data_IF_913030270009
#
_entry.id   IF_913030270009
#
_cell.length_a   1.000
_cell.length_b   1.000
_cell.length_c   1.000
_cell.angle_alpha   90.00
_cell.angle_beta   90.00
_cell.angle_gamma   90.00
#
_symmetry.space_group_name_H-M   'P 1'
#
loop_
_entity.id
_entity.type
_entity.pdbx_description
1 polymer ?
#
# COMPACT_ATOMS: atom_id res chain seq x y z
N UNK A 1 -5.00 -14.63 -6.01
CA UNK A 1 -4.17 -13.54 -6.29
C UNK A 1 -3.46 -13.15 -7.29
N UNK A 2 -4.18 -12.12 -8.42
CA UNK A 2 -3.79 -12.15 -9.95
C UNK A 2 -2.45 -10.71 -10.06
N UNK A 3 -2.44 -10.34 -8.30
CA UNK A 3 -1.88 -8.84 -8.64
C UNK A 3 -0.24 -8.82 -8.59
N UNK A 4 0.52 -9.67 -8.94
CA UNK A 4 1.84 -9.76 -8.55
C UNK A 4 2.33 -10.74 -9.51
N UNK A 5 1.81 -11.36 -10.58
CA UNK A 5 1.82 -12.24 -11.62
C UNK A 5 2.52 -11.59 -12.59
N UNK A 6 4.08 -12.15 -12.60
CA UNK A 6 5.08 -11.84 -13.60
C UNK A 6 4.25 -11.59 -15.28
N UNK A 7 5.13 -11.87 -15.84
CA UNK A 7 4.47 -12.42 -17.64
C UNK A 7 5.21 -13.70 -17.60
N UNK A 8 4.82 -14.92 -17.73
CA UNK A 8 5.18 -16.23 -17.66
C UNK A 8 6.24 -16.44 -18.85
N UNK A 9 5.85 -15.86 -20.04
CA UNK A 9 7.28 -15.90 -20.72
C UNK A 9 8.99 -14.83 -20.58
N UNK A 10 8.68 -13.86 -20.19
CA UNK A 10 9.33 -12.63 -20.15
C UNK A 10 10.09 -12.14 -18.55
N UNK A 11 9.47 -12.81 -17.63
CA UNK A 11 9.04 -12.30 -16.46
C UNK A 11 8.61 -10.81 -16.22
N UNK A 12 8.95 -9.75 -17.31
CA UNK A 12 8.54 -8.30 -17.14
C UNK A 12 7.40 -8.39 -18.55
N UNK A 13 6.31 -7.51 -18.35
CA UNK A 13 4.97 -7.87 -19.14
C UNK A 13 6.06 -6.54 -20.07
N UNK A 14 5.57 -6.57 -21.60
CA UNK A 14 6.21 -5.87 -22.83
C UNK A 14 4.53 -5.51 -23.55
N UNK A 15 4.24 -4.43 -23.51
CA UNK A 15 2.95 -4.07 -24.81
C UNK A 15 3.46 -4.25 -25.56
N UNK A 16 1.88 -4.60 -26.40
CA UNK A 16 1.77 -4.35 -27.84
C UNK A 16 2.09 -2.74 -28.47
N UNK A 17 2.48 -3.07 -30.07
CA UNK A 17 2.52 -1.54 -30.83
C UNK A 17 1.46 -0.59 -30.29
N UNK A 18 0.04 -1.48 -29.74
CA UNK A 18 -1.40 -0.59 -29.67
C UNK A 18 -1.49 0.16 -28.20
N UNK A 19 -1.36 1.41 -27.44
CA UNK A 19 -1.49 1.63 -26.58
C UNK A 19 -2.61 2.81 -26.45
N UNK A 20 -3.77 2.59 -25.38
CA UNK A 20 -4.33 4.04 -25.00
C UNK A 20 -4.55 4.26 -23.89
N UNK A 21 -4.57 6.10 -24.12
CA UNK A 21 -4.43 6.52 -22.95
C UNK A 21 -5.53 6.94 -22.10
N UNK A 22 -5.65 6.30 -21.44
CA UNK A 22 -6.88 6.50 -20.32
C UNK A 22 -7.21 8.06 -19.63
N UNK A 23 -8.27 8.19 -19.31
CA UNK A 23 -8.81 9.74 -18.39
C UNK A 23 -8.09 10.12 -17.14
N UNK A 24 -7.45 8.55 -16.43
CA UNK A 24 -6.60 9.01 -15.28
C UNK A 24 -5.23 9.12 -15.46
N UNK A 25 -4.70 9.29 -16.76
CA UNK A 25 -3.84 9.55 -17.30
C UNK A 25 -2.66 8.44 -17.17
N UNK A 26 -3.63 7.16 -17.23
CA UNK A 26 -2.29 6.17 -17.54
C UNK A 26 -2.48 5.80 -18.79
N UNK A 27 -1.45 4.70 -19.48
CA UNK A 27 -1.94 4.30 -20.86
C UNK A 27 -1.76 2.54 -20.80
N UNK A 28 -2.75 1.80 -20.99
CA UNK A 28 -3.10 0.55 -21.01
C UNK A 28 -2.49 -0.25 -22.48
N UNK A 29 -2.91 -1.42 -22.31
CA UNK A 29 -2.31 -2.13 -23.44
C UNK A 29 -2.34 -3.50 -23.10
N UNK A 30 -2.32 -4.33 -24.33
CA UNK A 30 -1.70 -6.40 -23.65
C UNK A 30 -0.56 -6.39 -24.05
N UNK A 31 -0.24 -7.40 -23.02
CA UNK A 31 1.16 -7.54 -23.11
C UNK A 31 1.12 -8.78 -24.21
N UNK A 32 2.48 -8.32 -25.21
CA UNK A 32 2.72 -9.06 -26.20
C UNK A 32 2.78 -10.76 -26.29
N UNK A 33 3.51 -11.26 -25.41
CA UNK A 33 3.15 -12.91 -24.59
C UNK A 33 2.42 -13.68 -24.35
N UNK A 34 1.83 -12.68 -23.02
CA UNK A 34 0.99 -13.55 -22.09
C UNK A 34 -0.54 -13.00 -22.24
N UNK A 35 -0.66 -11.94 -23.19
CA UNK A 35 -1.88 -11.65 -23.39
C UNK A 35 -3.34 -10.78 -22.30
N UNK A 36 -2.41 -10.87 -21.47
CA UNK A 36 -3.23 -9.75 -20.26
C UNK A 36 -3.32 -8.36 -20.38
N UNK A 37 -4.12 -8.05 -20.35
CA UNK A 37 -4.13 -6.20 -20.17
C UNK A 37 -2.89 -5.78 -18.80
N UNK A 38 -2.61 -4.91 -19.40
CA UNK A 38 -1.53 -4.03 -18.59
C UNK A 38 -1.32 -2.44 -18.92
N UNK A 39 -1.06 -2.04 -17.85
CA UNK A 39 -1.33 -0.73 -17.27
C UNK A 39 0.59 -0.24 -17.08
N UNK A 40 0.91 0.99 -17.49
CA UNK A 40 1.75 1.70 -16.75
C UNK A 40 1.59 3.13 -17.23
N UNK A 41 2.32 4.13 -16.34
CA UNK A 41 2.10 5.33 -15.93
C UNK A 41 3.34 6.17 -16.69
N UNK A 42 4.44 5.54 -16.89
CA UNK A 42 5.78 5.93 -17.09
C UNK A 42 6.29 6.02 -18.51
N UNK A 43 5.40 4.92 -18.91
CA UNK A 43 5.46 4.05 -20.25
C UNK A 43 6.22 3.14 -20.33
N UNK A 44 7.15 3.48 -19.31
CA UNK A 44 9.03 2.28 -19.33
C UNK A 44 8.43 1.02 -18.31
N UNK A 45 7.54 1.23 -17.76
CA UNK A 45 7.02 0.28 -16.51
C UNK A 45 6.04 -0.26 -16.51
N UNK A 46 5.49 -1.51 -17.09
CA UNK A 46 3.96 -2.20 -17.58
C UNK A 46 3.84 -2.69 -16.11
N UNK A 47 2.47 -2.87 -15.73
CA UNK A 47 2.26 -3.68 -14.74
C UNK A 47 0.86 -4.14 -15.13
N UNK A 48 0.38 -5.27 -14.21
CA UNK A 48 -1.40 -5.84 -15.40
C UNK A 48 -2.13 -4.59 -14.49
N UNK A 49 -3.41 -4.40 -15.52
CA UNK A 49 -3.75 -3.75 -15.45
C UNK A 49 -5.02 -4.18 -14.40
N UNK A 50 -5.67 -5.28 -14.12
CA UNK A 50 -6.34 -5.93 -12.81
C UNK A 50 -5.25 -6.61 -11.52
N UNK A 51 -4.50 -5.62 -11.97
CA UNK A 51 -3.31 -6.09 -10.40
C UNK A 51 -3.30 -4.86 -9.82
N UNK A 52 -2.13 -5.42 -8.70
CA UNK A 52 -1.99 -4.41 -7.80
C UNK A 52 -0.43 -3.51 -8.22
N UNK A 53 -0.85 -2.06 -8.45
CA UNK A 53 0.57 -1.23 -8.92
C UNK A 53 1.31 -1.22 -7.61
N UNK A 54 2.12 -1.83 -7.44
CA UNK A 54 2.99 -1.20 -6.31
C UNK A 54 3.57 -0.35 -6.38
N UNK A 55 3.85 0.34 -7.55
CA UNK A 55 4.54 1.88 -7.93
C UNK A 55 3.63 2.54 -7.42
N UNK A 56 2.31 2.59 -7.75
CA UNK A 56 1.26 3.71 -7.09
C UNK A 56 0.97 3.22 -5.60
N UNK A 57 1.40 1.91 -5.27
CA UNK A 57 0.84 1.77 -3.70
C UNK A 57 1.58 2.31 -2.73
N UNK A 58 3.28 2.66 -3.06
CA UNK A 58 4.05 3.56 -2.45
C UNK A 58 3.51 5.12 -2.42
N UNK A 59 3.16 5.25 -3.33
CA UNK A 59 2.35 6.49 -3.62
C UNK A 59 1.03 6.70 -2.83
N UNK A 60 0.33 6.09 -2.75
CA UNK A 60 -1.40 5.58 -1.67
C UNK A 60 -1.41 5.27 -0.19
N UNK A 61 0.19 4.87 0.28
CA UNK A 61 0.58 4.36 1.52
C UNK A 61 1.45 5.28 1.54
N UNK A 62 0.35 6.14 2.95
CA UNK A 62 0.69 7.57 3.05
C UNK A 62 2.23 7.65 4.14
N UNK A 63 2.74 8.78 4.13
CA UNK A 63 4.28 9.05 4.55
C UNK A 63 4.00 9.07 6.10
N UNK A 64 3.02 8.46 7.18
CA UNK A 64 3.33 8.42 7.97
C UNK A 64 1.83 7.57 8.49
N UNK A 65 1.84 6.69 9.25
CA UNK A 65 0.62 5.87 10.15
C UNK A 65 1.00 5.36 11.33
N UNK A 66 -0.08 5.48 12.21
CA UNK A 66 0.03 4.71 13.38
C UNK A 66 -0.51 2.96 13.00
N UNK A 67 -0.18 2.25 14.27
CA UNK A 67 -1.41 1.17 13.56
C UNK A 67 -1.15 0.22 14.99
N UNK A 68 -2.19 -0.44 15.74
CA UNK A 68 -2.54 -1.39 16.65
C UNK A 68 -1.85 -2.60 16.34
N UNK A 69 -0.79 -3.57 16.63
CA UNK A 69 -0.05 -4.59 16.72
C UNK A 69 -0.94 -5.34 17.77
N UNK A 70 -1.39 -6.78 17.69
CA UNK A 70 -1.81 -7.82 18.16
C UNK A 70 -0.15 -8.30 18.35
N UNK A 71 0.13 -8.41 19.89
CA UNK A 71 1.52 -9.06 20.14
C UNK A 71 1.65 -10.60 20.16
N UNK A 72 0.53 -11.21 20.44
CA UNK A 72 0.15 -12.62 20.74
C UNK A 72 0.30 -13.68 19.27
N UNK A 73 0.01 -12.54 18.34
CA UNK A 73 -0.40 -13.20 17.09
C UNK A 73 0.29 -12.47 15.99
N UNK A 74 1.27 -11.87 16.11
CA UNK A 74 2.21 -10.66 15.39
C UNK A 74 1.76 -10.31 14.39
N UNK A 75 0.38 -9.45 14.66
CA UNK A 75 -0.62 -8.86 13.88
C UNK A 75 -0.87 -7.72 13.56
N UNK A 76 -0.75 -7.21 12.38
CA UNK A 76 -1.11 -5.70 12.69
C UNK A 76 -2.86 -5.56 12.25
N UNK A 77 -3.80 -4.97 13.34
CA UNK A 77 -5.31 -5.37 13.77
C UNK A 77 -5.68 -4.15 12.44
N UNK A 78 -5.03 -2.96 13.06
CA UNK A 78 -5.65 -1.79 12.32
C UNK A 78 -4.94 -0.92 12.34
N UNK A 79 -4.76 0.08 11.16
CA UNK A 79 -3.64 0.94 10.70
C UNK A 79 -4.85 2.74 10.64
N UNK A 80 -4.05 3.39 11.49
CA UNK A 80 -4.52 4.91 11.28
C UNK A 80 -3.60 6.21 10.63
N UNK A 81 -4.07 6.50 9.42
CA UNK A 81 -2.96 7.53 8.66
C UNK A 81 -2.92 8.96 9.37
N UNK A 82 -1.60 9.36 9.65
CA UNK A 82 -1.66 10.33 10.50
C UNK A 82 -1.42 11.72 9.94
N UNK A 83 -1.32 11.62 8.38
CA UNK A 83 -0.80 13.03 7.28
C UNK A 83 -1.80 14.13 7.72
N UNK A 84 -3.18 14.21 8.25
CA UNK A 84 -3.45 14.97 8.72
C UNK A 84 -3.56 15.72 10.02
N UNK A 85 -2.64 15.34 10.96
CA UNK A 85 -1.87 15.47 12.22
C UNK A 85 -0.87 16.79 12.15
N UNK A 86 -0.92 17.79 12.34
CA UNK A 86 0.09 18.71 12.25
C UNK A 86 1.26 18.57 13.58
N UNK A 87 2.05 17.82 13.25
CA UNK A 87 3.45 17.79 13.99
C UNK A 87 3.29 16.35 15.34
N UNK A 88 4.54 16.37 16.07
CA UNK A 88 4.66 15.09 16.85
C UNK A 88 3.77 15.69 17.78
N UNK A 89 3.41 16.49 19.24
CA UNK A 89 2.45 16.47 19.76
C UNK A 89 0.94 16.00 19.32
N UNK A 90 0.66 16.23 18.49
CA UNK A 90 -1.35 15.82 17.60
C UNK A 90 -0.69 14.80 17.78
N UNK A 91 0.27 13.82 17.07
CA UNK A 91 -0.04 12.91 16.85
C UNK A 91 0.49 11.81 18.20
N UNK A 92 1.26 12.11 19.11
CA UNK A 92 1.15 11.63 20.54
C UNK A 92 -0.07 11.75 21.16
N UNK A 93 -0.69 12.79 21.00
CA UNK A 93 -2.48 13.32 21.27
C UNK A 93 -2.98 11.82 20.92
N UNK A 94 -2.68 11.90 20.06
CA UNK A 94 -3.88 10.89 18.55
C UNK A 94 -3.39 9.41 19.35
N UNK A 95 -2.28 9.19 20.04
CA UNK A 95 -1.39 7.90 20.03
C UNK A 95 -2.21 7.92 21.33
N UNK A 96 -2.58 8.76 22.56
CA UNK A 96 -2.80 8.19 23.70
C UNK A 96 -4.73 8.08 23.98
N UNK A 97 -5.58 8.68 22.69
CA UNK A 97 -6.76 8.57 22.10
C UNK A 97 -7.05 7.03 22.30
N UNK A 98 -6.19 6.62 20.80
CA UNK A 98 -6.12 5.82 20.09
C UNK A 98 -6.23 4.43 21.27
N UNK A 99 -4.72 4.45 22.48
CA UNK A 99 -4.73 3.84 23.90
C UNK A 99 -6.02 3.46 24.66
N UNK A 100 -6.63 4.36 24.95
CA UNK A 100 -7.85 4.59 25.55
C UNK A 100 -8.87 3.86 24.64
N UNK A 101 -9.82 4.17 23.49
CA UNK A 101 -10.15 3.53 22.54
C UNK A 101 -10.19 2.01 22.43
N UNK A 102 -9.21 1.41 22.30
CA UNK A 102 -8.75 0.30 22.01
C UNK A 102 -8.28 -0.78 23.63
N UNK A 103 -8.67 0.21 24.76
CA UNK A 103 -8.56 -0.56 25.71
C UNK A 103 -7.02 -1.02 26.47
N UNK A 104 -5.86 -0.46 25.44
CA UNK A 104 -4.19 -1.09 25.49
C UNK A 104 -4.12 -1.15 26.82
N UNK A 105 -4.22 -0.55 27.55
CA UNK A 105 -3.55 -0.57 29.06
C UNK A 105 -4.66 -2.16 30.05
N UNK A 106 -5.46 -2.10 29.65
CA UNK A 106 -6.16 -3.43 29.94
C UNK A 106 -6.00 -4.68 28.99
N UNK A 107 -5.36 -4.75 28.13
CA UNK A 107 -5.13 -5.62 27.25
C UNK A 107 -3.88 -6.69 28.21
N UNK A 108 -3.38 -6.59 28.97
CA UNK A 108 -2.43 -6.84 29.54
C UNK A 108 -1.38 -7.56 28.51
N UNK A 109 -1.12 -6.30 28.01
CA UNK A 109 0.17 -6.44 26.84
C UNK A 109 -0.27 -7.36 25.81
N UNK A 110 -1.26 -7.36 25.29
CA UNK A 110 -1.54 -7.94 23.72
C UNK A 110 -1.88 -7.33 23.14
N UNK A 111 -2.19 -5.78 23.15
CA UNK A 111 -2.18 -4.79 22.18
C UNK A 111 -1.19 -3.91 21.88
N UNK A 112 -0.74 -3.28 21.06
CA UNK A 112 0.80 -2.13 20.89
C UNK A 112 0.42 -1.07 19.89
N UNK A 113 0.10 0.17 20.76
CA UNK A 113 0.23 0.85 19.15
C UNK A 113 1.63 1.51 18.89
N UNK A 114 1.97 1.22 17.74
CA UNK A 114 3.72 1.71 16.72
C UNK A 114 3.17 2.45 16.26
N UNK A 115 4.29 3.14 15.77
CA UNK A 115 4.39 4.38 14.96
C UNK A 115 5.58 4.00 14.02
N UNK A 116 5.15 4.13 12.38
CA UNK A 116 5.65 3.59 11.33
C UNK A 116 7.07 4.60 10.84
N UNK A 117 7.08 5.32 12.16
CA UNK A 117 7.99 6.77 12.08
C UNK A 117 9.45 5.77 12.71
N UNK A 118 8.65 4.75 13.90
CA UNK A 118 10.08 4.33 14.61
C UNK A 118 10.40 3.46 14.22
N UNK A 119 10.27 2.75 12.71
CA UNK A 119 10.77 1.40 12.32
C UNK A 119 11.39 1.96 10.45
N UNK A 120 11.46 3.09 10.85
CA UNK A 120 12.58 3.34 9.72
C UNK A 120 13.48 3.80 9.37
#
# INVERSE_FOLDING_TARGET
MLALTQCWYTRKHVPERTKHKEDDGSWTSYCRYCEKKIVSWAKDSWSLADGFNVSRIAETVGPRFLYLLDVADDMVVSRYPVDHLDGEEAIEAYKEELREQHAVEESDGQYVICDSADDA
#
